data_IF_998499225916
#
_entry.id   IF_998499225916
#
_cell.length_a   1.000
_cell.length_b   1.000
_cell.length_c   1.000
_cell.angle_alpha   90.00
_cell.angle_beta   90.00
_cell.angle_gamma   90.00
#
_symmetry.space_group_name_H-M   'P 1'
#
loop_
_entity.id
_entity.type
_entity.pdbx_description
1 polymer ?
#
# COMPACT_ATOMS: atom_id res chain seq x y z
N UNK A 1 4.97 -7.99 43.73
CA UNK A 1 5.52 -8.95 42.84
C UNK A 1 5.09 -9.13 41.82
N UNK A 2 5.67 -8.49 40.10
CA UNK A 2 5.33 -9.17 39.20
C UNK A 2 4.80 -10.16 38.75
N UNK A 3 3.31 -10.45 38.64
CA UNK A 3 3.76 -12.48 38.88
C UNK A 3 4.28 -12.77 37.34
N UNK A 4 5.33 -13.74 37.88
CA UNK A 4 5.97 -14.49 35.99
C UNK A 4 5.35 -14.94 35.30
N UNK A 5 4.22 -15.10 35.87
CA UNK A 5 2.99 -15.80 34.64
C UNK A 5 2.61 -14.86 33.76
N UNK A 6 2.40 -13.25 34.42
CA UNK A 6 1.70 -12.32 33.45
C UNK A 6 2.45 -11.63 32.36
N UNK A 7 4.01 -11.75 33.06
CA UNK A 7 5.03 -11.41 32.03
C UNK A 7 5.34 -12.66 30.50
N UNK A 8 4.98 -14.00 31.15
CA UNK A 8 4.95 -14.96 30.48
C UNK A 8 3.80 -14.93 29.32
N UNK A 9 2.64 -14.28 29.52
CA UNK A 9 1.43 -13.90 28.53
C UNK A 9 1.57 -12.83 27.74
N UNK A 10 2.46 -12.07 28.33
CA UNK A 10 2.80 -10.45 27.59
C UNK A 10 3.57 -10.95 26.88
N UNK A 11 4.74 -11.47 26.97
CA UNK A 11 5.70 -11.69 25.97
C UNK A 11 4.93 -12.92 24.62
N UNK A 12 4.60 -13.83 25.36
CA UNK A 12 4.24 -14.67 23.93
C UNK A 12 2.93 -13.68 22.97
N UNK A 13 1.93 -12.80 23.20
CA UNK A 13 1.17 -11.49 22.63
C UNK A 13 2.36 -10.61 21.76
N UNK A 14 3.42 -10.34 22.30
CA UNK A 14 4.44 -9.23 21.23
C UNK A 14 4.84 -10.40 20.02
N UNK A 15 4.67 -11.54 19.90
CA UNK A 15 5.56 -12.19 18.87
C UNK A 15 4.30 -12.61 17.64
N UNK A 16 3.08 -12.08 18.03
CA UNK A 16 2.08 -12.48 16.77
C UNK A 16 1.47 -11.58 15.89
N UNK A 17 1.88 -10.16 16.07
CA UNK A 17 2.24 -9.30 15.07
C UNK A 17 3.56 -9.20 14.34
N UNK A 18 4.04 -9.68 13.91
CA UNK A 18 4.84 -9.51 13.30
C UNK A 18 4.96 -10.06 12.00
N UNK A 19 3.62 -11.42 11.83
CA UNK A 19 3.34 -12.31 10.40
C UNK A 19 2.65 -11.24 9.59
N UNK A 20 2.26 -10.87 9.67
CA UNK A 20 1.29 -9.85 8.77
C UNK A 20 3.11 -8.57 7.90
N UNK A 21 3.57 -8.39 8.57
CA UNK A 21 4.31 -7.54 8.12
C UNK A 21 5.94 -8.16 7.65
N UNK A 22 6.00 -9.74 7.72
CA UNK A 22 7.09 -10.74 7.50
C UNK A 22 6.42 -10.76 6.09
N UNK A 23 4.88 -11.08 5.89
CA UNK A 23 4.39 -11.96 4.85
C UNK A 23 4.68 -10.33 3.44
N UNK A 24 4.11 -9.17 4.47
CA UNK A 24 4.39 -8.54 3.13
C UNK A 24 5.06 -8.08 2.77
N UNK A 25 6.35 -8.18 3.05
CA UNK A 25 7.70 -7.79 2.43
C UNK A 25 8.38 -8.86 2.14
N UNK A 26 8.08 -10.19 1.87
CA UNK A 26 8.36 -11.37 1.31
C UNK A 26 7.12 -10.76 0.01
N UNK A 27 6.17 -10.73 0.09
CA UNK A 27 5.25 -10.39 -1.49
C UNK A 27 6.18 -9.69 -2.03
N UNK A 28 6.51 -8.56 -1.41
CA UNK A 28 6.86 -7.02 -1.85
C UNK A 28 8.33 -7.60 -2.59
N UNK A 29 9.18 -8.08 -2.20
CA UNK A 29 10.62 -8.72 -2.65
C UNK A 29 10.41 -9.46 -3.66
N UNK A 30 9.26 -10.32 -3.77
CA UNK A 30 8.99 -10.95 -4.92
C UNK A 30 8.35 -10.98 -6.09
N UNK A 31 7.39 -9.62 -5.90
CA UNK A 31 6.47 -9.28 -6.57
C UNK A 31 6.99 -8.77 -7.87
N UNK A 32 7.20 -9.63 -9.16
CA UNK A 32 7.45 -9.06 -10.26
C UNK A 32 6.48 -8.77 -11.16
N UNK A 33 6.22 -7.10 -11.36
CA UNK A 33 5.61 -7.02 -12.21
C UNK A 33 5.35 -7.50 -13.47
N UNK A 34 4.27 -7.79 -14.17
CA UNK A 34 4.18 -8.45 -16.37
C UNK A 34 5.41 -7.52 -16.53
N UNK A 35 5.96 -7.70 -17.89
CA UNK A 35 6.50 -6.59 -18.29
C UNK A 35 6.22 -5.54 -18.91
N UNK A 36 7.26 -4.42 -18.97
CA UNK A 36 6.92 -2.84 -18.74
C UNK A 36 5.75 -2.67 -19.69
N UNK A 37 4.52 -3.65 -20.30
CA UNK A 37 3.77 -2.50 -21.35
C UNK A 37 2.46 -2.26 -20.72
N UNK A 38 2.42 -1.16 -20.00
CA UNK A 38 0.68 -0.62 -20.60
C UNK A 38 -0.02 -1.21 -19.30
N UNK A 39 0.03 -1.05 -18.20
CA UNK A 39 -1.05 -1.45 -17.20
C UNK A 39 -1.10 -1.35 -15.93
N UNK A 40 -1.38 -1.65 -14.92
CA UNK A 40 -2.05 -0.89 -13.88
C UNK A 40 -1.26 -2.24 -12.86
N UNK A 41 -0.84 -2.92 -13.10
CA UNK A 41 -0.27 -4.11 -12.47
C UNK A 41 1.14 -3.66 -11.77
N UNK A 42 2.09 -4.14 -10.63
CA UNK A 42 3.50 -3.61 -10.43
C UNK A 42 3.60 -3.17 -8.84
N UNK A 43 4.81 -2.66 -8.81
CA UNK A 43 5.10 -2.10 -7.54
C UNK A 43 4.95 -0.85 -7.48
N UNK A 44 4.02 0.13 -6.51
CA UNK A 44 4.30 1.43 -6.07
C UNK A 44 4.57 1.71 -4.83
N UNK A 45 5.32 2.72 -5.06
CA UNK A 45 5.77 3.45 -3.59
C UNK A 45 5.28 4.91 -3.58
N UNK A 46 5.16 5.84 -3.03
CA UNK A 46 4.87 6.74 -2.46
C UNK A 46 4.51 7.21 -0.94
N UNK A 47 3.55 8.24 -1.03
CA UNK A 47 2.86 8.34 0.30
C UNK A 47 1.43 8.96 0.36
N UNK A 48 0.68 8.83 1.21
CA UNK A 48 -0.30 9.40 1.88
C UNK A 48 -0.69 10.70 2.51
N UNK A 49 -1.27 11.20 2.73
CA UNK A 49 -1.63 12.41 2.93
C UNK A 49 -3.67 12.60 3.53
N UNK A 50 -3.73 12.86 4.55
CA UNK A 50 -4.88 13.24 5.12
C UNK A 50 -5.15 14.72 4.84
N UNK A 51 -6.09 15.29 4.14
CA UNK A 51 -6.10 16.70 4.37
C UNK A 51 -7.33 17.09 5.30
N UNK A 52 -8.02 16.09 6.03
CA UNK A 52 -8.88 16.39 7.13
C UNK A 52 -7.76 16.93 8.57
N UNK A 53 -6.87 16.20 8.90
CA UNK A 53 -6.08 16.22 10.06
C UNK A 53 -4.77 16.57 9.72
N UNK A 54 -4.17 16.29 8.20
CA UNK A 54 -2.85 16.55 8.32
C UNK A 54 -1.65 15.64 8.39
N UNK A 55 -2.35 14.45 8.39
CA UNK A 55 -1.48 12.72 9.09
C UNK A 55 -1.09 12.75 7.74
N UNK A 56 -0.24 12.00 7.44
CA UNK A 56 0.41 11.68 6.41
C UNK A 56 1.52 10.22 7.31
N UNK A 57 1.95 9.93 5.76
CA UNK A 57 3.31 8.74 5.83
C UNK A 57 3.83 8.03 4.55
N UNK A 58 4.70 7.50 4.55
CA UNK A 58 5.00 6.22 3.39
C UNK A 58 3.73 5.09 3.27
N UNK A 59 3.89 4.97 1.93
CA UNK A 59 2.98 4.13 1.21
C UNK A 59 3.60 2.86 0.21
N UNK A 60 3.19 2.30 0.48
CA UNK A 60 3.49 0.67 -0.46
C UNK A 60 2.60 0.36 -1.13
N UNK A 61 2.35 -0.28 -2.31
CA UNK A 61 1.35 -0.88 -3.35
C UNK A 61 1.69 -1.86 -3.56
N UNK A 62 1.40 -3.40 -3.73
CA UNK A 62 1.26 -4.19 -5.09
C UNK A 62 0.17 -4.16 -5.69
N UNK A 63 -0.22 -4.09 -6.95
CA UNK A 63 -1.05 -3.83 -7.83
C UNK A 63 -1.11 -5.52 -8.60
N UNK A 64 -1.97 -6.54 -8.66
CA UNK A 64 -2.05 -7.69 -9.52
C UNK A 64 -3.59 -7.52 -10.05
N UNK A 65 -3.71 -7.75 -11.27
CA UNK A 65 -4.78 -8.34 -12.21
C UNK A 65 -5.96 -9.52 -11.63
N UNK A 66 -6.96 -9.14 -10.77
CA UNK A 66 -7.49 -10.58 -10.36
C UNK A 66 -8.62 -11.00 -11.36
N UNK A 67 -9.24 -9.68 -11.93
CA UNK A 67 -10.41 -10.50 -13.29
C UNK A 67 -10.35 -9.12 -14.38
N UNK A 68 -10.81 -9.87 -15.67
CA UNK A 68 -11.20 -8.15 -16.14
C UNK A 68 -11.54 -6.99 -15.53
N UNK A 69 -10.79 -5.80 -15.71
CA UNK A 69 -10.74 -4.81 -15.56
C UNK A 69 -10.82 -4.59 -14.02
N UNK A 70 -10.70 -5.54 -13.08
CA UNK A 70 -10.70 -5.77 -11.61
C UNK A 70 -9.44 -5.90 -11.11
N UNK A 71 -8.97 -5.12 -10.57
CA UNK A 71 -7.15 -5.06 -9.67
C UNK A 71 -6.96 -5.31 -8.30
N UNK A 72 -6.29 -6.22 -7.48
CA UNK A 72 -6.28 -6.04 -6.36
C UNK A 72 -5.07 -5.15 -5.89
N UNK A 73 -5.38 -4.50 -5.14
CA UNK A 73 -3.93 -3.80 -4.83
C UNK A 73 -3.65 -3.94 -3.11
N UNK A 74 -2.49 -4.22 -2.93
CA UNK A 74 -2.52 -4.59 -1.68
C UNK A 74 -1.84 -3.94 -0.82
N UNK A 75 -2.04 -2.87 -0.02
CA UNK A 75 -1.45 -1.90 0.64
C UNK A 75 -0.51 -2.03 2.03
N UNK A 76 0.58 -1.09 1.90
CA UNK A 76 0.83 -0.78 3.22
C UNK A 76 1.74 0.29 3.59
N UNK A 77 0.79 1.27 4.74
CA UNK A 77 0.72 2.45 4.93
C UNK A 77 1.32 2.41 6.66
N UNK A 78 1.93 3.46 6.34
CA UNK A 78 2.93 4.06 7.67
C UNK A 78 2.26 5.15 8.39
N UNK A 79 1.96 5.49 9.65
CA UNK A 79 1.79 6.73 10.27
C UNK A 79 2.73 7.02 12.02
N UNK A 80 3.26 7.94 11.73
CA UNK A 80 4.78 7.54 13.25
C UNK A 80 5.21 5.88 13.20
N UNK A 81 4.85 5.15 14.37
CA UNK A 81 5.55 3.92 14.64
C UNK A 81 4.55 2.74 14.05
N UNK A 82 3.38 3.31 13.59
CA UNK A 82 2.50 2.20 13.31
C UNK A 82 2.26 1.84 11.73
N UNK A 83 2.08 1.06 11.47
CA UNK A 83 1.85 0.15 10.07
C UNK A 83 0.51 -0.36 10.14
N UNK A 84 0.15 -0.22 8.81
CA UNK A 84 -1.58 -0.64 8.41
C UNK A 84 -1.53 -1.39 7.10
N UNK A 85 -2.01 -2.36 6.94
CA UNK A 85 -2.17 -3.02 5.53
C UNK A 85 -3.61 -3.28 5.21
N UNK A 86 -3.80 -3.23 4.06
CA UNK A 86 -5.31 -3.86 3.19
C UNK A 86 -5.43 -3.89 2.38
N UNK A 87 -6.23 -4.76 2.02
CA UNK A 87 -6.85 -4.98 0.04
C UNK A 87 -7.68 -3.93 -0.30
N UNK A 88 -7.69 -3.86 -1.23
CA UNK A 88 -8.89 -2.86 -2.03
C UNK A 88 -8.59 -3.71 -3.66
N UNK A 89 -10.16 -3.93 -3.87
CA UNK A 89 -10.07 -4.03 -4.91
C UNK A 89 -10.45 -2.72 -6.15
N UNK A 90 -9.92 -2.69 -6.75
CA UNK A 90 -10.09 -1.48 -8.06
C UNK A 90 -10.70 -2.21 -9.22
N UNK A 91 -11.80 -1.36 -9.51
CA UNK A 91 -12.63 -1.50 -11.15
C UNK A 91 -11.76 -0.31 -12.11
N UNK A 92 -11.28 -0.78 -13.19
CA UNK A 92 -11.55 0.50 -14.04
C UNK A 92 -12.46 0.87 -14.38
N UNK A 93 -12.51 2.01 -14.29
CA UNK A 93 -14.09 2.98 -15.34
C UNK A 93 -13.80 3.40 -16.11
N UNK A 94 -12.56 3.72 -17.29
CA UNK A 94 -11.95 4.55 -18.15
C UNK A 94 -10.95 3.96 -18.35
N UNK A 95 -10.34 3.74 -19.73
CA UNK A 95 -9.03 3.33 -20.25
C UNK A 95 -8.98 3.86 -21.35
N UNK A 96 -7.83 4.98 -21.26
CA UNK A 96 -7.37 5.70 -23.01
C UNK A 96 -5.71 4.92 -22.87
N UNK A 97 -5.86 5.22 -23.95
CA UNK A 97 -3.76 5.31 -24.64
C UNK A 97 -2.87 5.64 -23.65
N UNK A 98 -3.17 6.86 -22.86
CA UNK A 98 -2.43 7.24 -22.01
C UNK A 98 -2.77 7.29 -20.73
N UNK A 99 -4.01 6.82 -19.97
CA UNK A 99 -4.40 7.09 -18.93
C UNK A 99 -5.45 6.07 -18.28
N UNK A 100 -5.60 5.16 -17.15
CA UNK A 100 -6.31 4.56 -16.62
C UNK A 100 -6.61 5.15 -15.32
N UNK A 101 -8.52 5.05 -15.46
CA UNK A 101 -9.08 5.79 -14.46
C UNK A 101 -10.06 4.30 -13.47
N UNK A 102 -10.03 4.44 -11.91
CA UNK A 102 -10.27 3.70 -11.27
C UNK A 102 -10.86 3.68 -10.16
N UNK A 103 -12.02 2.99 -9.58
CA UNK A 103 -12.29 3.22 -8.35
C UNK A 103 -12.25 1.93 -7.79
N UNK A 104 -12.67 2.56 -5.84
CA UNK A 104 -12.72 0.75 -5.30
C UNK A 104 -13.09 1.54 -3.99
N UNK A 105 -14.04 0.16 -3.15
CA UNK A 105 -14.52 0.54 -1.67
C UNK A 105 -13.51 -0.33 -0.99
N UNK A 106 -13.06 -0.43 0.29
CA UNK A 106 -13.04 -0.74 1.13
C UNK A 106 -13.20 -0.75 3.15
N UNK A 107 -14.25 -1.63 3.32
CA UNK A 107 -14.56 -1.70 4.85
C UNK A 107 -13.38 -1.40 5.58
N UNK A 108 -12.06 -0.89 6.33
CA UNK A 108 -11.13 -0.87 7.24
C UNK A 108 -11.80 -1.05 8.98
N UNK A 109 -13.26 -0.73 9.00
CA UNK A 109 -13.67 -0.96 10.20
C UNK A 109 -13.99 0.65 10.82
N UNK A 110 -14.91 0.33 11.80
CA UNK A 110 -15.12 1.81 12.54
C UNK A 110 -13.99 2.86 13.12
N UNK A 111 -13.16 1.60 13.70
CA UNK A 111 -12.20 2.16 14.73
C UNK A 111 -10.85 2.97 13.82
N UNK A 112 -11.46 2.60 12.36
CA UNK A 112 -10.21 3.51 11.93
C UNK A 112 -11.01 4.26 10.66
N UNK A 113 -11.91 4.68 10.44
CA UNK A 113 -12.73 5.50 9.55
C UNK A 113 -13.79 4.66 8.96
N UNK A 114 -13.81 3.46 9.29
CA UNK A 114 -15.01 3.37 8.38
C UNK A 114 -14.91 2.71 6.70
N UNK A 115 -16.00 2.96 6.06
CA UNK A 115 -15.77 2.49 4.48
C UNK A 115 -14.84 3.82 3.88
N UNK A 116 -13.69 3.13 3.34
CA UNK A 116 -13.32 4.24 2.71
C UNK A 116 -13.50 3.67 1.22
N UNK A 117 -13.48 5.30 0.59
CA UNK A 117 -14.12 5.38 -0.77
C UNK A 117 -12.99 5.65 -1.91
N UNK A 118 -12.31 5.40 -2.80
CA UNK A 118 -11.32 5.92 -3.86
C UNK A 118 -11.40 5.92 -5.56
N UNK A 119 -10.37 7.23 -5.84
CA UNK A 119 -10.77 7.04 -6.88
C UNK A 119 -9.28 7.78 -7.11
N UNK A 120 -9.10 7.52 -8.95
CA UNK A 120 -7.91 7.41 -9.03
C UNK A 120 -7.31 7.07 -10.44
N UNK A 121 -6.38 7.82 -11.06
CA UNK A 121 -5.79 7.47 -12.04
C UNK A 121 -3.99 6.94 -12.44
N UNK A 122 -3.55 5.88 -13.60
CA UNK A 122 -2.50 5.77 -13.53
C UNK A 122 -2.21 6.34 -14.74
N UNK A 123 -0.95 7.06 -15.10
CA UNK A 123 -0.52 6.97 -16.41
C UNK A 123 0.78 7.23 -16.07
N UNK A 124 1.47 6.16 -17.21
CA UNK A 124 2.87 5.53 -17.14
C UNK A 124 2.76 4.89 -15.48
N UNK A 125 4.13 5.67 -15.00
CA UNK A 125 4.55 5.52 -13.56
C UNK A 125 4.09 6.45 -12.69
N UNK A 126 3.06 6.83 -12.97
CA UNK A 126 2.58 8.15 -11.42
C UNK A 126 1.29 7.38 -11.78
N UNK A 127 1.18 7.08 -10.60
CA UNK A 127 -0.21 6.73 -9.65
C UNK A 127 -1.00 7.68 -8.27
N UNK A 128 -1.98 8.59 -8.78
CA UNK A 128 -2.41 9.25 -8.24
C UNK A 128 -3.81 8.97 -7.66
N UNK A 129 -4.38 8.88 -6.36
CA UNK A 129 -5.88 8.71 -5.99
C UNK A 129 -6.01 9.57 -4.88
N UNK A 130 -7.76 10.23 -5.02
CA UNK A 130 -8.33 10.39 -3.46
C UNK A 130 -8.76 9.45 -2.73
N UNK A 131 -8.94 9.52 -1.70
CA UNK A 131 -9.87 8.62 -0.54
C UNK A 131 -10.36 9.52 0.02
N UNK A 132 -11.65 9.10 0.53
CA UNK A 132 -12.81 9.38 1.29
C UNK A 132 -13.48 8.20 2.40
N UNK A 133 -13.46 8.50 3.51
CA UNK A 133 -13.84 7.56 4.45
C UNK A 133 -15.09 8.37 5.26
N UNK A 134 -15.79 7.19 6.17
CA UNK A 134 -17.45 7.47 6.43
C UNK A 134 -17.19 8.21 8.07
N UNK A 135 -16.19 8.68 8.48
CA UNK A 135 -15.99 9.71 9.46
C UNK A 135 -15.47 10.94 9.13
N UNK A 136 -15.26 11.02 7.36
CA UNK A 136 -14.99 12.69 7.09
C UNK A 136 -13.13 12.40 6.55
N UNK A 137 -12.67 11.62 7.25
CA UNK A 137 -11.17 11.62 6.44
C UNK A 137 -11.26 11.45 5.18
N UNK A 138 -10.12 12.70 4.38
CA UNK A 138 -10.54 12.37 3.38
C UNK A 138 -8.88 13.04 2.46
N UNK A 139 -8.19 12.69 1.39
CA UNK A 139 -7.12 13.05 1.42
C UNK A 139 -6.63 12.45 0.03
N UNK A 140 -5.30 12.29 -0.15
CA UNK A 140 -4.54 11.78 -1.33
C UNK A 140 -3.47 10.89 -1.33
N UNK A 141 -3.08 9.63 -2.21
CA UNK A 141 -2.48 9.07 -2.28
C UNK A 141 -1.12 9.64 -3.71
N UNK A 142 0.08 9.88 -3.66
CA UNK A 142 0.74 10.06 -4.54
C UNK A 142 1.90 9.25 -4.39
N UNK A 143 2.08 7.96 -5.91
CA UNK A 143 2.72 7.31 -6.02
C UNK A 143 3.32 7.09 -6.94
N UNK A 144 4.57 6.76 -7.33
CA UNK A 144 5.22 6.08 -8.14
C UNK A 144 5.61 4.56 -8.63
N UNK A 145 6.17 3.99 -9.97
CA UNK A 145 5.85 2.71 -9.90
C UNK A 145 7.60 2.25 -9.71
N UNK A 146 8.05 1.39 -8.78
CA UNK A 146 9.24 0.66 -8.47
C UNK A 146 9.64 -0.36 -9.32
N UNK A 147 10.24 -0.54 -9.99
CA UNK A 147 11.01 -1.95 -10.99
C UNK A 147 12.06 -2.43 -10.16
N UNK A 148 12.46 -3.78 -10.12
CA UNK A 148 13.48 -4.62 -9.51
C UNK A 148 14.09 -4.12 -9.24
N UNK A 149 14.83 -3.52 -10.54
CA UNK A 149 16.39 -2.91 -11.05
C UNK A 149 16.75 -1.46 -10.44
N UNK A 150 16.30 -0.95 -9.80
CA UNK A 150 16.48 0.31 -9.11
C UNK A 150 17.75 -0.12 -7.61
N UNK A 151 17.08 -1.37 -6.80
CA UNK A 151 18.24 -1.68 -5.90
C UNK A 151 19.06 -2.19 -5.87
N UNK A 152 19.79 -2.21 -7.36
CA UNK A 152 21.21 -2.59 -7.33
C UNK A 152 22.07 -1.00 -7.75
N UNK A 153 21.66 -0.23 -7.97
CA UNK A 153 22.48 0.84 -8.52
C UNK A 153 22.97 1.45 -6.82
N UNK A 154 22.49 1.32 -5.82
CA UNK A 154 22.83 1.68 -4.50
C UNK A 154 23.45 0.66 -3.59
N UNK A 155 23.88 -0.63 -4.29
CA UNK A 155 24.00 -1.52 -3.40
C UNK A 155 25.81 -1.37 -4.13
N UNK A 156 26.29 -0.97 -5.30
CA UNK A 156 27.21 -1.01 -5.90
C UNK A 156 28.32 -0.05 -5.81
N UNK A 157 27.91 1.27 -5.34
CA UNK A 157 28.82 2.14 -4.88
C UNK A 157 29.12 2.13 -3.51
N UNK A 158 29.16 1.46 -2.55
CA UNK A 158 29.44 1.40 -1.25
C UNK A 158 30.56 0.56 -1.05
N UNK A 159 31.28 -0.62 -1.99
CA UNK A 159 32.08 -1.56 -2.39
C UNK A 159 33.39 -1.08 -2.62
N UNK A 160 33.56 0.16 -2.96
CA UNK A 160 34.44 0.89 -3.82
C UNK A 160 35.41 1.82 -3.24
N UNK A 161 35.55 1.37 -1.82
CA UNK A 161 36.72 1.94 -1.12
C UNK A 161 37.76 0.79 -0.33
#
# INVERSE_FOLDING_TARGET
>A
MLNRRLVRVLGLLLFLSGCGTFKYNRAWSRFEAAPQSAGFEGRWKGEWKSDWNGHSGKLRCMVSLEEENRYLAWFHSTYGIFSFRHKVIFTLTEESDDQLQFEGEEDLGKMVGGVYRYRGTVSGDAFGATYAADNGDHGVFDMTRVDVRDVESTATAVRSF
#
